data_IF_399516916748
#
_entry.id   IF_399516916748
#
_cell.length_a   1.000
_cell.length_b   1.000
_cell.length_c   1.000
_cell.angle_alpha   90.00
_cell.angle_beta   90.00
_cell.angle_gamma   90.00
#
_symmetry.space_group_name_H-M   'P 1'
#
loop_
_entity.id
_entity.type
_entity.pdbx_description
1 polymer ?
#
# COMPACT_ATOMS: atom_id res chain seq x y z
N UNK A 1 12.86 -18.34 8.91
CA UNK A 1 14.06 -16.89 9.33
C UNK A 1 15.34 -17.69 8.99
N UNK A 2 15.94 -17.09 8.28
CA UNK A 2 17.75 -17.47 7.58
C UNK A 2 18.07 -17.78 8.72
N UNK A 3 19.96 -17.80 8.89
CA UNK A 3 20.72 -18.21 9.78
C UNK A 3 21.36 -16.59 10.00
N UNK A 4 21.02 -15.41 9.34
CA UNK A 4 21.31 -13.75 9.75
C UNK A 4 20.44 -13.38 10.64
N UNK A 5 19.43 -14.07 10.79
CA UNK A 5 17.97 -13.33 11.76
C UNK A 5 16.97 -12.39 11.09
N UNK A 6 17.66 -11.75 9.48
CA UNK A 6 17.05 -10.79 9.27
C UNK A 6 16.44 -11.35 7.96
N UNK A 7 17.02 -12.31 6.79
CA UNK A 7 16.09 -12.73 5.40
C UNK A 7 15.16 -13.70 5.67
N UNK A 8 14.24 -12.76 4.99
CA UNK A 8 12.71 -14.02 5.09
C UNK A 8 13.11 -14.46 3.25
N UNK A 9 12.98 -15.86 3.28
CA UNK A 9 13.06 -16.68 1.97
C UNK A 9 11.57 -17.64 1.95
N UNK A 10 11.13 -17.49 0.86
CA UNK A 10 10.00 -18.77 0.54
C UNK A 10 10.65 -20.02 0.65
N UNK A 11 10.07 -20.62 1.82
CA UNK A 11 10.15 -22.38 1.93
C UNK A 11 9.97 -23.23 0.30
N UNK A 12 9.39 -23.11 -0.61
CA UNK A 12 9.20 -23.68 -1.61
C UNK A 12 9.83 -23.28 -2.53
N UNK A 13 11.18 -22.29 -2.46
CA UNK A 13 12.16 -21.39 -3.27
C UNK A 13 11.12 -20.66 -4.54
N UNK A 14 10.59 -20.71 -4.36
CA UNK A 14 9.39 -19.62 -5.15
C UNK A 14 10.18 -17.97 -5.20
N UNK A 15 9.41 -17.06 -5.93
CA UNK A 15 9.93 -15.85 -6.56
C UNK A 15 9.03 -15.13 -5.30
N UNK A 16 9.58 -14.40 -4.46
CA UNK A 16 8.70 -13.24 -3.81
C UNK A 16 8.61 -11.48 -4.04
N UNK A 17 7.37 -11.24 -4.33
CA UNK A 17 7.62 -9.55 -4.71
C UNK A 17 6.88 -9.20 -3.72
N UNK A 18 7.52 -7.54 -3.59
CA UNK A 18 6.37 -6.37 -2.69
C UNK A 18 6.47 -5.56 -2.89
N UNK A 19 5.76 -4.94 -2.34
CA UNK A 19 5.12 -2.86 -2.73
C UNK A 19 4.65 -2.50 -1.52
N UNK A 20 5.20 -1.67 -0.91
CA UNK A 20 4.59 -0.38 0.11
C UNK A 20 3.41 0.90 -0.24
N UNK A 21 3.25 1.20 0.49
CA UNK A 21 2.16 2.48 0.58
C UNK A 21 2.15 2.77 1.68
N UNK A 22 2.33 3.93 2.44
CA UNK A 22 2.05 5.01 3.58
C UNK A 22 1.05 5.41 2.94
N UNK A 23 -0.37 5.41 3.89
CA UNK A 23 -1.26 5.92 3.84
C UNK A 23 -1.82 6.92 4.87
N UNK A 24 -2.47 7.53 4.41
CA UNK A 24 -3.30 8.55 5.84
C UNK A 24 -5.36 8.49 5.65
N UNK A 25 -6.18 8.08 7.07
CA UNK A 25 -6.99 8.95 6.36
C UNK A 25 -7.29 10.50 7.04
N UNK A 26 -8.37 10.61 6.39
CA UNK A 26 -8.41 12.53 6.12
C UNK A 26 -9.74 12.88 7.37
N UNK A 27 -9.56 13.84 7.81
CA UNK A 27 -10.69 14.60 8.18
C UNK A 27 -12.30 14.48 7.75
N UNK A 28 -12.30 14.07 6.52
CA UNK A 28 -13.55 13.89 5.93
C UNK A 28 -13.95 12.72 5.61
N UNK A 29 -13.24 11.20 6.51
CA UNK A 29 -13.50 10.16 6.75
C UNK A 29 -12.77 9.14 5.60
N UNK A 30 -11.98 9.60 4.99
CA UNK A 30 -11.59 8.76 3.40
C UNK A 30 -10.26 8.71 3.40
N UNK A 31 -9.45 8.05 2.93
CA UNK A 31 -8.43 7.10 2.63
C UNK A 31 -7.56 8.29 1.31
N UNK A 32 -6.32 8.52 2.10
CA UNK A 32 -5.36 8.95 0.69
C UNK A 32 -3.93 7.96 0.89
N UNK A 33 -3.54 7.85 -0.44
CA UNK A 33 -1.93 6.94 -0.41
C UNK A 33 -1.09 7.54 -0.67
N UNK A 34 -0.31 8.47 0.03
CA UNK A 34 0.61 9.62 0.13
C UNK A 34 1.63 9.28 -0.19
N UNK A 35 1.96 7.79 -0.56
CA UNK A 35 2.89 7.28 -1.96
C UNK A 35 2.77 7.09 -3.48
N UNK A 36 1.56 7.18 -3.37
CA UNK A 36 1.03 6.94 -5.06
C UNK A 36 0.87 8.28 -5.40
N UNK A 37 1.20 8.31 -6.67
CA UNK A 37 0.95 10.24 -7.33
C UNK A 37 -0.15 10.39 -7.70
N UNK A 38 -1.37 9.39 -8.09
CA UNK A 38 -3.35 9.37 -7.62
C UNK A 38 -3.88 9.68 -6.34
N UNK A 39 -2.88 9.99 -5.34
CA UNK A 39 -3.34 9.10 -4.15
C UNK A 39 -4.28 8.00 -3.68
N UNK A 40 -3.87 7.04 -5.02
CA UNK A 40 -4.92 5.48 -4.29
C UNK A 40 -5.93 5.49 -5.92
N UNK A 41 -6.15 6.90 -6.56
CA UNK A 41 -7.98 7.09 -7.19
C UNK A 41 -8.16 5.84 -7.89
N UNK A 42 -6.74 5.32 -8.41
CA UNK A 42 -7.10 4.45 -9.68
C UNK A 42 -7.61 3.03 -8.59
N UNK A 43 -7.02 2.58 -7.97
CA UNK A 43 -6.38 1.24 -7.57
C UNK A 43 -7.96 1.11 -6.74
N UNK A 44 -8.11 2.06 -5.86
CA UNK A 44 -9.34 2.15 -4.87
C UNK A 44 -10.29 2.62 -5.38
N UNK A 45 -10.42 3.02 -5.92
CA UNK A 45 -11.93 3.12 -6.79
C UNK A 45 -12.03 1.92 -7.69
N UNK A 46 -11.80 1.40 -8.51
CA UNK A 46 -11.76 0.12 -8.41
C UNK A 46 -12.60 -0.98 -7.92
N UNK A 47 -11.98 -1.00 -6.59
CA UNK A 47 -13.14 -1.46 -5.32
C UNK A 47 -14.02 -1.12 -4.85
N UNK A 48 -14.66 0.05 -5.31
CA UNK A 48 -15.23 1.36 -4.91
C UNK A 48 -15.16 2.08 -3.74
N UNK A 49 -14.08 2.02 -3.51
CA UNK A 49 -13.59 3.29 -2.43
C UNK A 49 -13.36 4.73 -2.99
N UNK A 50 -13.66 5.74 -2.56
CA UNK A 50 -13.44 6.81 -2.80
C UNK A 50 -12.52 7.21 -2.10
N UNK A 51 -11.37 8.03 -2.26
CA UNK A 51 -9.81 8.88 -1.89
C UNK A 51 -10.53 10.05 -1.19
N UNK A 52 -9.95 10.47 -0.57
CA UNK A 52 -10.18 11.79 0.26
C UNK A 52 -9.48 13.19 -0.74
N UNK A 53 -10.28 14.09 -0.87
CA UNK A 53 -9.60 15.55 -1.83
C UNK A 53 -9.69 16.61 -0.92
N UNK A 54 -8.92 16.06 0.03
CA UNK A 54 -8.45 17.44 1.23
C UNK A 54 -6.66 17.99 1.06
N UNK A 55 -6.28 16.50 0.19
CA UNK A 55 -4.65 16.82 -0.16
C UNK A 55 -5.30 16.73 -1.42
N UNK A 56 -4.79 17.94 -1.89
CA UNK A 56 -4.66 18.36 -3.61
C UNK A 56 -3.33 19.11 -3.66
#
# INVERSE_FOLDING_TARGET
>A
VMPDKWTVCAMDGSRGAHWEHTFAILEDEKIFVLTALDGGKERLGALGVEISTLIS
#
